data_IF_559772989025
#
_entry.id   IF_559772989025
#
_cell.length_a   1.000
_cell.length_b   1.000
_cell.length_c   1.000
_cell.angle_alpha   90.00
_cell.angle_beta   90.00
_cell.angle_gamma   90.00
#
_symmetry.space_group_name_H-M   'P 1'
#
loop_
_entity.id
_entity.type
_entity.pdbx_description
1 polymer ?
#
# COMPACT_ATOMS: atom_id res chain seq x y z
N UNK A 1 -46.93 -25.92 -16.38
CA UNK A 1 -46.41 -24.75 -16.16
C UNK A 1 -44.82 -24.63 -15.88
N UNK A 2 -44.16 -24.50 -17.20
CA UNK A 2 -42.60 -24.97 -16.71
C UNK A 2 -41.92 -22.94 -16.85
N UNK A 3 -41.75 -22.62 -15.58
CA UNK A 3 -41.46 -21.62 -15.78
C UNK A 3 -39.55 -21.20 -15.56
N UNK A 4 -39.56 -20.42 -17.04
CA UNK A 4 -38.39 -20.64 -17.49
C UNK A 4 -37.84 -19.38 -16.54
N UNK A 5 -36.72 -19.94 -15.40
CA UNK A 5 -35.90 -18.80 -14.83
C UNK A 5 -34.39 -18.72 -15.55
N UNK A 6 -35.46 -17.23 -16.00
CA UNK A 6 -33.75 -16.49 -16.84
C UNK A 6 -32.44 -16.26 -15.63
N UNK A 7 -31.78 -17.45 -16.07
CA UNK A 7 -30.45 -17.32 -15.46
C UNK A 7 -29.50 -15.54 -15.50
N UNK A 8 -29.77 -14.77 -14.78
CA UNK A 8 -29.29 -13.80 -14.66
C UNK A 8 -27.82 -13.90 -14.73
N UNK A 9 -26.95 -13.96 -16.04
CA UNK A 9 -25.59 -14.26 -16.39
C UNK A 9 -24.94 -12.57 -15.88
N UNK A 10 -25.05 -12.03 -14.85
CA UNK A 10 -23.99 -11.29 -14.52
C UNK A 10 -23.01 -11.80 -14.65
N UNK A 11 -21.82 -11.78 -15.44
CA UNK A 11 -20.46 -12.04 -16.16
C UNK A 11 -19.66 -12.26 -14.42
N UNK A 12 -19.15 -13.22 -14.57
CA UNK A 12 -18.04 -13.33 -13.20
C UNK A 12 -16.92 -12.91 -12.90
N UNK A 13 -17.10 -11.86 -12.46
CA UNK A 13 -15.93 -10.61 -11.80
C UNK A 13 -14.51 -11.74 -11.64
N UNK A 14 -13.67 -11.68 -12.19
CA UNK A 14 -12.25 -11.62 -11.64
C UNK A 14 -11.50 -10.67 -10.73
N UNK A 15 -10.84 -11.55 -9.98
CA UNK A 15 -10.33 -10.30 -8.71
C UNK A 15 -9.32 -9.63 -9.13
N UNK A 16 -8.41 -9.30 -10.15
CA UNK A 16 -7.61 -8.26 -10.78
C UNK A 16 -8.32 -7.88 -11.90
N UNK A 17 -9.35 -8.10 -12.80
CA UNK A 17 -9.80 -7.64 -13.53
C UNK A 17 -9.49 -5.55 -14.17
N UNK A 18 -9.65 -5.03 -13.10
CA UNK A 18 -10.15 -3.86 -12.84
C UNK A 18 -8.53 -3.00 -12.76
N UNK A 19 -7.50 -3.90 -12.38
CA UNK A 19 -6.08 -3.25 -11.93
C UNK A 19 -5.64 -2.06 -13.29
N UNK A 20 -6.07 -2.59 -14.14
CA UNK A 20 -5.33 -1.33 -15.65
C UNK A 20 -6.06 -0.11 -15.54
N UNK A 21 -7.76 -0.44 -14.99
CA UNK A 21 -8.40 0.78 -15.00
C UNK A 21 -8.73 1.90 -14.20
N UNK A 22 -7.62 1.29 -12.97
CA UNK A 22 -7.43 2.05 -11.97
C UNK A 22 -7.36 3.81 -11.95
N UNK A 23 -7.60 4.80 -11.72
CA UNK A 23 -6.75 6.23 -11.82
C UNK A 23 -5.55 5.87 -11.43
N UNK A 24 -4.15 6.64 -11.91
CA UNK A 24 -2.67 6.70 -11.51
C UNK A 24 -3.05 7.28 -10.21
N UNK A 25 -1.99 7.32 -8.76
CA UNK A 25 -1.93 8.42 -7.45
C UNK A 25 -2.01 9.62 -8.06
N UNK A 26 -3.21 10.30 -7.71
CA UNK A 26 -3.02 11.79 -7.66
C UNK A 26 -2.05 12.55 -7.13
N UNK A 27 -1.82 13.64 -7.39
CA UNK A 27 -0.44 14.72 -6.84
C UNK A 27 -1.47 15.92 -6.45
N UNK A 28 -1.27 15.96 -5.28
CA UNK A 28 -2.22 17.41 -4.94
C UNK A 28 -1.03 19.06 -5.04
N UNK A 29 -2.17 19.74 -5.13
CA UNK A 29 -1.45 20.81 -5.48
C UNK A 29 -0.48 20.98 -3.94
N UNK A 30 0.84 22.03 -4.72
CA UNK A 30 1.54 22.16 -3.71
C UNK A 30 0.51 23.02 -2.50
N UNK A 31 -0.06 24.25 -2.69
CA UNK A 31 -0.61 25.21 -1.95
C UNK A 31 -1.31 24.15 -1.21
N UNK A 32 -2.31 23.12 -1.61
CA UNK A 32 -3.33 22.62 -0.85
C UNK A 32 -2.37 21.71 0.21
N UNK A 33 -1.12 21.41 -0.12
CA UNK A 33 -0.50 20.61 0.99
C UNK A 33 -0.27 21.59 2.13
N UNK A 34 0.60 22.52 1.89
CA UNK A 34 1.39 23.90 2.23
C UNK A 34 0.15 23.78 3.56
N UNK A 35 -0.99 24.18 2.99
CA UNK A 35 -2.20 25.18 3.97
C UNK A 35 -2.77 23.96 4.57
N UNK A 36 -3.10 22.86 4.04
CA UNK A 36 -3.19 21.65 5.58
C UNK A 36 -2.20 21.23 6.29
N UNK A 37 -0.83 21.65 6.20
CA UNK A 37 0.09 21.04 6.93
C UNK A 37 0.15 22.29 7.89
N UNK A 38 0.09 23.33 7.72
CA UNK A 38 0.20 24.84 8.65
C UNK A 38 -1.36 24.59 9.58
N UNK A 39 -2.47 23.83 9.05
CA UNK A 39 -3.87 23.34 9.57
C UNK A 39 -3.40 22.28 10.98
N UNK A 40 -2.22 21.56 10.23
CA UNK A 40 -1.95 20.60 11.32
C UNK A 40 -1.35 20.49 11.67
N UNK A 41 0.08 21.85 11.88
CA UNK A 41 0.38 22.39 12.70
C UNK A 41 0.24 23.21 13.86
N UNK A 42 -0.79 23.50 13.56
CA UNK A 42 -0.93 24.64 14.43
C UNK A 42 -1.25 24.35 16.37
N UNK A 43 -2.36 23.03 16.33
CA UNK A 43 -2.50 22.32 17.58
C UNK A 43 -1.19 22.15 18.16
N UNK A 44 -0.16 21.79 18.14
CA UNK A 44 1.16 21.23 18.51
C UNK A 44 1.93 22.56 18.92
N UNK A 45 2.00 23.96 18.13
CA UNK A 45 3.15 24.76 18.98
C UNK A 45 2.70 26.03 19.67
N UNK A 46 3.81 27.27 19.92
CA UNK A 46 2.75 28.29 20.22
C UNK A 46 3.06 29.11 19.01
N UNK A 47 1.91 30.63 19.20
CA UNK A 47 1.34 31.13 18.69
C UNK A 47 2.87 31.93 18.00
N UNK A 48 3.95 31.97 18.60
CA UNK A 48 5.18 32.68 18.09
C UNK A 48 6.23 31.30 17.28
N UNK A 49 6.48 30.12 17.43
CA UNK A 49 6.31 29.39 16.72
C UNK A 49 5.75 29.20 15.19
N UNK A 50 4.34 29.04 15.37
CA UNK A 50 3.43 29.09 14.37
C UNK A 50 3.53 29.78 12.95
N UNK A 51 4.21 31.41 13.91
CA UNK A 51 4.29 32.74 12.84
C UNK A 51 5.86 32.44 12.22
N UNK A 52 6.62 31.44 12.98
CA UNK A 52 7.61 31.30 12.69
C UNK A 52 7.37 30.00 11.43
N UNK A 53 6.76 29.05 11.12
CA UNK A 53 6.33 28.14 10.55
C UNK A 53 5.53 28.69 9.42
N UNK A 54 4.90 29.69 9.37
CA UNK A 54 4.22 30.63 8.34
C UNK A 54 5.28 31.07 7.41
N UNK A 55 6.17 31.31 8.22
CA UNK A 55 7.37 32.65 7.30
C UNK A 55 8.10 31.25 6.75
N UNK A 56 8.42 30.06 7.24
CA UNK A 56 9.29 28.79 6.01
C UNK A 56 8.41 28.32 5.18
N UNK A 57 6.90 28.31 5.55
CA UNK A 57 6.33 27.65 4.41
C UNK A 57 6.21 28.62 3.49
N UNK A 58 5.74 30.23 3.77
CA UNK A 58 5.50 31.11 2.38
C UNK A 58 6.81 31.01 1.96
N UNK A 59 7.92 31.06 2.33
CA UNK A 59 9.69 30.75 1.70
C UNK A 59 9.26 30.09 1.11
N UNK A 60 9.19 28.57 1.59
CA UNK A 60 9.41 27.81 0.59
C UNK A 60 8.29 27.43 -0.74
N UNK A 61 6.73 28.22 -0.47
CA UNK A 61 5.63 28.14 -1.52
C UNK A 61 6.52 28.72 -2.60
N UNK A 62 7.04 30.00 -2.32
CA UNK A 62 7.53 31.05 -3.35
C UNK A 62 9.00 30.32 -3.49
N UNK A 63 9.68 30.01 -3.33
CA UNK A 63 11.26 28.99 -3.62
C UNK A 63 11.30 27.69 -4.30
N UNK A 64 12.12 27.27 -3.31
CA UNK A 64 12.93 25.60 -3.67
C UNK A 64 11.49 24.58 -4.17
N UNK A 65 9.98 25.23 -2.84
CA UNK A 65 9.04 24.31 -2.99
C UNK A 65 8.44 24.10 -4.45
N UNK A 66 8.46 25.24 -5.37
CA UNK A 66 8.22 25.06 -6.82
C UNK A 66 8.82 23.92 -7.58
N UNK A 67 9.76 24.11 -7.52
CA UNK A 67 10.74 23.34 -8.34
C UNK A 67 10.96 22.26 -7.75
N UNK A 68 11.25 21.62 -6.49
CA UNK A 68 10.67 20.26 -5.93
C UNK A 68 9.60 19.76 -6.54
N UNK A 69 8.53 20.70 -6.10
CA UNK A 69 7.05 19.94 -7.06
C UNK A 69 6.70 19.83 -8.16
N UNK A 70 7.21 20.60 -9.14
CA UNK A 70 7.91 20.32 -10.88
C UNK A 70 8.63 19.27 -10.94
N UNK A 71 9.47 18.61 -10.04
CA UNK A 71 10.26 17.56 -10.61
C UNK A 71 9.44 16.44 -10.13
N UNK A 72 8.38 16.48 -8.49
CA UNK A 72 7.41 15.51 -8.54
C UNK A 72 6.70 15.62 -9.78
N UNK A 73 5.90 16.63 -10.02
CA UNK A 73 5.17 15.94 -11.26
C UNK A 73 5.32 15.62 -12.48
N UNK A 74 7.02 15.94 -12.90
CA UNK A 74 7.51 15.15 -13.74
C UNK A 74 7.52 13.51 -14.06
N UNK A 75 7.68 13.13 -11.97
CA UNK A 75 7.87 12.07 -11.76
C UNK A 75 6.63 11.59 -12.01
N UNK A 76 5.53 11.84 -11.77
CA UNK A 76 4.03 11.58 -11.65
C UNK A 76 3.90 11.11 -13.33
N UNK A 77 4.00 11.75 -13.89
CA UNK A 77 3.69 11.59 -15.80
C UNK A 77 4.35 10.24 -16.08
N UNK A 78 5.22 9.65 -15.42
CA UNK A 78 5.78 8.78 -15.67
C UNK A 78 5.61 6.94 -15.08
N UNK A 79 5.00 7.74 -14.09
CA UNK A 79 4.41 6.21 -13.00
C UNK A 79 2.90 5.89 -12.61
N UNK A 80 2.39 5.35 -12.48
CA UNK A 80 1.14 4.72 -12.54
C UNK A 80 0.94 4.88 -10.39
N UNK A 81 1.82 4.83 -9.99
CA UNK A 81 1.72 5.46 -8.55
C UNK A 81 3.35 5.93 -8.13
N UNK A 82 3.73 6.99 -8.57
CA UNK A 82 4.76 7.57 -8.22
C UNK A 82 5.51 7.95 -6.97
N UNK A 83 4.57 7.43 -5.84
CA UNK A 83 5.05 6.92 -4.48
C UNK A 83 5.41 5.90 -3.96
N UNK A 84 4.40 5.07 -4.56
CA UNK A 84 5.08 3.34 -4.01
C UNK A 84 6.61 2.72 -4.10
N UNK A 85 7.24 3.28 -5.38
CA UNK A 85 8.69 2.81 -4.91
C UNK A 85 9.65 3.49 -3.54
N UNK A 86 8.98 4.67 -3.44
CA UNK A 86 10.16 5.52 -2.54
C UNK A 86 9.11 5.10 -1.16
N UNK A 87 7.71 4.77 -1.09
CA UNK A 87 7.25 4.16 0.43
C UNK A 87 7.56 2.89 0.53
N UNK A 88 8.18 2.21 -0.05
CA UNK A 88 8.94 1.03 0.21
C UNK A 88 10.14 0.93 1.17
N UNK A 89 10.71 1.69 0.11
CA UNK A 89 12.42 2.15 0.79
C UNK A 89 12.88 2.73 2.02
N UNK A 90 11.94 3.97 1.77
CA UNK A 90 11.63 5.13 3.10
C UNK A 90 10.98 4.02 4.15
N UNK A 91 10.43 3.58 4.61
CA UNK A 91 8.83 3.28 5.02
C UNK A 91 9.53 1.92 5.89
N UNK A 92 10.15 1.46 5.16
CA UNK A 92 10.24 -0.15 5.70
C UNK A 92 12.12 -0.78 5.14
N UNK A 93 12.53 -0.65 3.86
CA UNK A 93 13.59 -1.85 3.72
C UNK A 93 14.85 -0.38 4.14
N UNK A 94 15.11 0.85 3.83
CA UNK A 94 15.84 1.93 4.97
C UNK A 94 16.29 1.52 6.28
N UNK A 95 15.31 1.55 7.38
CA UNK A 95 15.02 1.74 8.91
C UNK A 95 15.76 0.77 9.20
N UNK A 96 16.69 0.89 9.69
CA UNK A 96 17.34 -0.35 10.49
C UNK A 96 17.30 -0.86 11.79
N UNK A 97 16.06 -0.44 12.38
CA UNK A 97 15.34 -0.49 13.87
C UNK A 97 14.91 -2.34 13.48
N UNK A 98 14.77 -3.32 14.78
CA UNK A 98 14.16 -4.18 14.29
C UNK A 98 12.79 -4.47 14.20
N UNK A 99 12.78 -5.29 13.24
CA UNK A 99 11.46 -5.45 12.42
C UNK A 99 10.68 -5.86 13.22
N UNK A 100 10.68 -7.15 14.39
CA UNK A 100 9.93 -8.02 14.64
C UNK A 100 9.25 -7.26 15.44
N UNK A 101 9.51 -6.28 16.19
CA UNK A 101 8.30 -5.39 17.37
C UNK A 101 8.33 -3.69 16.69
N UNK A 102 8.94 -3.03 15.51
CA UNK A 102 8.75 -2.11 15.34
C UNK A 102 7.63 -1.62 14.10
N UNK A 103 8.22 -3.15 12.97
CA UNK A 103 7.43 -2.79 11.69
C UNK A 103 6.16 -3.92 11.51
N UNK A 104 6.04 -5.18 12.35
CA UNK A 104 5.26 -6.44 12.03
C UNK A 104 4.47 -6.23 12.81
N UNK A 105 3.18 -6.55 11.85
CA UNK A 105 2.00 -6.13 12.94
C UNK A 105 1.50 -7.61 13.19
N UNK A 106 1.56 -8.12 14.09
CA UNK A 106 0.71 -9.31 14.55
C UNK A 106 -0.94 -9.13 14.71
N UNK A 107 -1.54 -10.09 14.37
CA UNK A 107 -3.25 -10.31 15.09
C UNK A 107 -3.74 -11.61 15.28
N UNK A 108 -4.01 -11.98 16.73
CA UNK A 108 -4.48 -13.27 17.35
C UNK A 108 -6.15 -13.51 16.14
N UNK A 109 -5.56 -14.66 15.50
CA UNK A 109 -7.07 -15.09 14.91
C UNK A 109 -7.97 -15.06 16.19
N UNK A 110 -9.50 -14.52 15.64
CA UNK A 110 -10.87 -14.47 16.64
C UNK A 110 -11.10 -16.12 17.09
N UNK A 111 -10.65 -16.96 16.08
CA UNK A 111 -11.14 -18.61 16.53
C UNK A 111 -11.34 -19.02 18.20
N UNK A 112 -10.72 -18.55 18.96
CA UNK A 112 -10.48 -18.72 20.27
C UNK A 112 -12.02 -17.90 20.94
N UNK A 113 -13.09 -16.99 20.21
CA UNK A 113 -14.12 -16.36 20.85
C UNK A 113 -15.32 -17.21 20.61
N UNK A 114 -15.01 -18.21 19.61
CA UNK A 114 -16.22 -19.33 18.93
C UNK A 114 -15.79 -20.80 19.69
N UNK A 115 -15.62 -21.20 18.60
CA UNK A 115 -15.29 -22.82 18.18
C UNK A 115 -14.10 -23.07 18.59
N UNK A 116 -12.71 -22.30 18.80
CA UNK A 116 -11.72 -23.06 19.72
C UNK A 116 -10.97 -22.33 20.78
N UNK A 117 -11.45 -22.64 22.37
CA UNK A 117 -11.42 -21.88 22.97
C UNK A 117 -9.89 -22.46 23.29
N UNK A 118 -9.03 -22.29 24.15
CA UNK A 118 -7.51 -22.46 24.72
C UNK A 118 -7.52 -24.21 25.10
N UNK A 119 -6.93 -25.06 24.42
CA UNK A 119 -7.75 -26.41 24.93
C UNK A 119 -5.80 -27.49 24.50
N UNK A 120 -5.52 -27.67 25.59
CA UNK A 120 -4.27 -28.96 25.39
C UNK A 120 -4.35 -29.85 24.42
N UNK A 121 -3.60 -30.30 23.46
CA UNK A 121 -3.37 -31.40 22.74
C UNK A 121 -4.02 -31.04 21.12
N UNK A 122 -4.79 -30.09 21.29
CA UNK A 122 -5.74 -29.65 20.58
C UNK A 122 -4.87 -29.42 19.10
N UNK A 123 -3.21 -28.89 19.28
CA UNK A 123 -3.09 -27.56 18.20
C UNK A 123 -2.49 -28.61 16.71
N UNK A 124 -2.30 -30.12 17.05
CA UNK A 124 -2.31 -30.56 15.26
C UNK A 124 -3.12 -30.88 14.51
N UNK A 125 -4.25 -30.97 14.96
CA UNK A 125 -5.45 -31.18 14.98
C UNK A 125 -5.97 -29.70 14.19
N UNK A 126 -5.88 -28.64 15.04
CA UNK A 126 -6.23 -27.30 14.52
C UNK A 126 -5.58 -26.42 13.37
N UNK A 127 -4.42 -27.37 13.77
CA UNK A 127 -3.20 -26.16 12.45
C UNK A 127 -3.45 -27.18 11.01
N UNK A 128 -4.36 -28.65 11.39
CA UNK A 128 -4.40 -29.19 9.79
C UNK A 128 -5.85 -28.38 9.27
N UNK A 129 -6.47 -28.18 10.13
CA UNK A 129 -7.84 -26.98 9.42
C UNK A 129 -7.50 -25.69 9.19
N UNK A 130 -6.47 -24.74 10.08
CA UNK A 130 -6.14 -23.63 10.04
C UNK A 130 -5.25 -23.58 8.20
N UNK A 131 -4.13 -24.85 8.26
CA UNK A 131 -3.82 -25.09 6.74
C UNK A 131 -4.61 -25.07 5.79
N UNK A 132 -5.46 -26.17 6.19
CA UNK A 132 -6.62 -26.05 5.14
C UNK A 132 -7.40 -25.45 4.23
N UNK A 133 -7.96 -24.83 5.60
CA UNK A 133 -8.69 -23.25 5.44
C UNK A 133 -7.64 -22.04 4.38
N UNK A 134 -6.31 -21.66 4.89
CA UNK A 134 -5.67 -21.29 3.82
C UNK A 134 -5.34 -21.13 3.06
N UNK A 135 -5.30 -22.56 2.89
CA UNK A 135 -4.50 -23.74 1.01
C UNK A 135 -5.52 -23.17 0.11
N UNK A 136 -7.04 -23.50 0.81
CA UNK A 136 -8.17 -22.86 0.31
C UNK A 136 -8.81 -21.58 -0.69
N UNK A 137 -8.13 -20.53 0.27
CA UNK A 137 -8.09 -18.84 0.01
C UNK A 137 -7.13 -19.00 -0.83
N UNK A 138 -5.78 -19.94 -0.60
CA UNK A 138 -4.63 -19.67 -1.90
C UNK A 138 -5.56 -19.76 -3.30
N UNK A 139 -5.96 -20.81 -3.71
CA UNK A 139 -6.55 -21.94 -4.27
C UNK A 139 -7.26 -20.74 -5.00
N UNK A 140 -8.75 -20.19 -4.08
CA UNK A 140 -9.26 -18.78 -4.41
C UNK A 140 -8.55 -17.58 -5.70
N UNK A 141 -7.32 -16.97 -4.80
CA UNK A 141 -6.65 -16.01 -4.93
C UNK A 141 -5.98 -16.22 -6.15
N UNK A 142 -5.84 -17.57 -6.56
CA UNK A 142 -4.59 -18.30 -7.92
C UNK A 142 -5.36 -18.35 -8.62
N UNK A 143 -6.80 -18.54 -8.82
CA UNK A 143 -7.74 -18.71 -9.93
C UNK A 143 -8.50 -18.07 -10.65
N UNK A 144 -8.29 -16.53 -9.77
CA UNK A 144 -9.30 -15.30 -9.98
C UNK A 144 -10.51 -15.16 -9.75
N UNK A 145 -11.28 -15.95 -9.52
CA UNK A 145 -12.63 -16.19 -10.08
C UNK A 145 -13.35 -16.27 -9.14
N UNK A 146 -14.58 -15.58 -8.98
CA UNK A 146 -15.54 -15.80 -8.06
C UNK A 146 -15.18 -14.66 -6.67
N UNK A 147 -13.79 -13.89 -6.46
CA UNK A 147 -13.66 -13.25 -5.89
C UNK A 147 -14.07 -11.58 -5.66
N UNK A 148 -15.45 -11.35 -5.09
CA UNK A 148 -16.16 -9.98 -5.50
C UNK A 148 -15.31 -9.06 -5.18
N UNK A 149 -14.92 -8.03 -5.99
CA UNK A 149 -14.53 -6.76 -6.14
C UNK A 149 -14.19 -6.11 -4.64
N UNK A 150 -13.03 -5.34 -3.93
CA UNK A 150 -13.30 -4.61 -2.85
C UNK A 150 -13.88 -3.90 -3.32
N UNK A 151 -14.89 -3.48 -2.80
CA UNK A 151 -15.59 -1.71 -3.00
C UNK A 151 -14.88 -0.80 -1.47
N UNK A 152 -14.17 0.02 -1.76
CA UNK A 152 -13.45 1.18 -0.86
C UNK A 152 -14.76 2.11 -1.17
N UNK A 153 -15.67 2.48 -0.15
CA UNK A 153 -16.42 3.50 -0.06
C UNK A 153 -17.42 3.60 -1.83
N UNK A 154 -17.70 2.78 -2.01
CA UNK A 154 -18.31 2.15 -3.45
C UNK A 154 -17.30 2.36 -4.51
N UNK A 155 -16.41 2.06 -4.71
CA UNK A 155 -15.21 2.61 -5.37
C UNK A 155 -14.51 1.15 -5.72
N UNK A 156 -14.25 0.68 -6.97
CA UNK A 156 -13.26 -0.33 -7.19
C UNK A 156 -11.98 0.32 -6.18
N UNK A 157 -11.11 -0.65 -5.46
CA UNK A 157 -9.87 -0.52 -4.77
C UNK A 157 -8.96 -1.30 -5.04
N UNK A 158 -7.54 -0.49 -5.48
CA UNK A 158 -6.65 -1.58 -6.26
C UNK A 158 -6.25 -3.07 -5.18
N UNK A 159 -5.42 -4.21 -5.87
CA UNK A 159 -5.49 -5.61 -5.07
C UNK A 159 -4.25 -6.05 -5.22
N UNK A 160 -2.92 -4.91 -5.53
CA UNK A 160 -2.00 -5.48 -5.79
C UNK A 160 -1.48 -6.34 -4.93
N UNK A 161 -1.67 -5.49 -3.65
CA UNK A 161 -1.43 -6.67 -2.57
C UNK A 161 -1.35 -7.83 -1.95
N UNK A 162 -2.87 -7.81 -2.32
CA UNK A 162 -4.06 -9.31 -2.62
C UNK A 162 -3.23 -10.41 -3.86
N UNK A 163 -2.49 -9.54 -4.66
CA UNK A 163 -1.97 -10.01 -5.62
C UNK A 163 0.08 -9.99 -5.45
N UNK A 164 0.34 -10.56 -5.15
CA UNK A 164 1.91 -10.80 -5.24
C UNK A 164 1.88 -11.47 -6.48
N UNK A 165 1.94 -11.10 -8.02
CA UNK A 165 2.73 -11.66 -8.67
C UNK A 165 4.10 -10.98 -8.60
N UNK A 166 4.82 -12.06 -8.54
CA UNK A 166 6.48 -12.32 -7.88
C UNK A 166 6.52 -11.65 -10.21
N UNK A 167 7.25 -10.25 -10.25
CA UNK A 167 8.17 -9.67 -10.75
C UNK A 167 8.68 -10.77 -11.58
N UNK A 168 8.39 -11.22 -12.92
CA UNK A 168 9.28 -11.52 -13.95
C UNK A 168 10.45 -10.97 -13.86
N UNK A 169 11.60 -11.22 -13.66
CA UNK A 169 13.00 -10.30 -13.77
C UNK A 169 12.53 -9.56 -14.84
N UNK A 170 12.35 -8.00 -15.30
CA UNK A 170 12.50 -7.76 -16.34
C UNK A 170 14.33 -7.64 -16.39
N UNK A 171 14.64 -8.33 -17.54
CA UNK A 171 16.31 -8.31 -17.84
C UNK A 171 16.47 -7.09 -18.56
N UNK A 172 17.39 -6.11 -17.55
CA UNK A 172 17.26 -4.67 -18.20
C UNK A 172 18.64 -4.03 -16.73
N UNK A 173 19.63 -4.62 -16.64
CA UNK A 173 21.04 -4.43 -16.20
C UNK A 173 21.87 -5.13 -16.03
N UNK A 174 22.16 -5.65 -17.49
CA UNK A 174 23.83 -5.81 -17.99
C UNK A 174 24.25 -4.24 -18.28
N UNK A 175 24.82 -3.65 -17.12
CA UNK A 175 26.39 -3.09 -17.76
C UNK A 175 26.96 -3.00 -16.07
N UNK A 176 27.70 -3.53 -16.03
CA UNK A 176 28.53 -3.43 -14.85
C UNK A 176 29.40 -1.86 -14.69
N UNK A 177 28.88 -1.27 -14.17
CA UNK A 177 29.71 0.43 -13.89
C UNK A 177 29.52 0.54 -11.78
N UNK A 178 30.05 -0.68 -11.35
CA UNK A 178 30.44 -0.23 -9.79
C UNK A 178 30.84 1.00 -9.84
N UNK A 179 30.61 2.10 -9.52
CA UNK A 179 31.12 3.04 -8.91
C UNK A 179 31.51 2.64 -7.28
N UNK A 180 32.57 2.37 -6.61
CA UNK A 180 32.37 2.29 -5.36
C UNK A 180 33.02 3.90 -5.17
N UNK A 181 32.07 5.01 -4.26
CA UNK A 181 33.04 5.55 -3.68
C UNK A 181 33.48 5.36 -1.90
N UNK A 182 34.51 5.39 -1.76
CA UNK A 182 34.92 5.15 -0.61
C UNK A 182 34.23 5.62 0.83
N UNK A 183 34.10 5.00 1.73
CA UNK A 183 33.69 5.23 2.95
C UNK A 183 35.07 5.84 3.67
N UNK A 184 34.69 6.78 4.17
CA UNK A 184 35.85 7.75 4.88
C UNK A 184 35.02 7.43 6.25
N UNK A 185 35.67 7.01 7.06
CA UNK A 185 36.18 7.06 8.65
C UNK A 185 36.32 8.38 8.94
N UNK A 186 35.21 8.35 10.07
CA UNK A 186 35.49 9.59 10.88
C UNK A 186 34.47 9.46 12.64
#
# INVERSE_FOLDING_TARGET
MESSEAENTTPRERTFQYQDSLPSLPLPTLKDTLDKYLYSVKPHVTEEEYKKTEAVVKEFETGAGKELHKKLLDRAKTHRNWLSEWWYIFAYLEPRYPTPVYVNVAGPAPFHEHYWPPQDGSQVERAGLALWHTLNFWKLMKNTAGSCPSMAFGNRACRQEAGAQVPERHQAAHDGRLLLFPIIEA
#
